data_IF_277196628132
#
_entry.id   IF_277196628132
#
_cell.length_a   1.000
_cell.length_b   1.000
_cell.length_c   1.000
_cell.angle_alpha   90.00
_cell.angle_beta   90.00
_cell.angle_gamma   90.00
#
_symmetry.space_group_name_H-M   'P 1'
#
loop_
_entity.id
_entity.type
_entity.pdbx_description
1 polymer ?
#
# COMPACT_ATOMS: atom_id res chain seq x y z
N UNK A 1 -15.19 7.10 -12.65
CA UNK A 1 -14.01 6.06 -13.57
C UNK A 1 -13.51 7.17 -14.95
N UNK A 2 -12.46 6.84 -15.48
CA UNK A 2 -11.80 7.52 -16.76
C UNK A 2 -12.78 6.31 -17.86
N UNK A 3 -13.38 6.65 -18.79
CA UNK A 3 -13.70 5.56 -19.39
C UNK A 3 -12.64 5.18 -20.13
N UNK A 4 -12.03 4.13 -20.40
CA UNK A 4 -10.41 3.41 -21.43
C UNK A 4 -9.80 3.43 -20.18
N UNK A 5 -10.12 3.42 -19.21
CA UNK A 5 -8.02 3.38 -18.90
C UNK A 5 -8.08 2.03 -17.98
N UNK A 6 -7.52 0.87 -18.07
CA UNK A 6 -7.06 -0.26 -17.24
C UNK A 6 -5.84 0.10 -16.54
N UNK A 7 -6.12 -1.06 -15.42
CA UNK A 7 -5.23 -1.11 -14.63
C UNK A 7 -3.81 -1.78 -15.63
N UNK A 8 -2.65 -0.87 -15.49
CA UNK A 8 -1.23 -1.06 -16.39
C UNK A 8 -1.24 -0.31 -17.45
N UNK A 9 -2.46 0.19 -18.06
CA UNK A 9 -2.10 1.46 -19.35
C UNK A 9 -1.33 2.41 -18.76
N UNK A 10 -0.44 2.99 -19.64
CA UNK A 10 0.49 3.99 -20.04
C UNK A 10 -0.82 5.01 -19.95
N UNK A 11 -0.38 6.31 -19.02
CA UNK A 11 -1.77 7.60 -19.00
C UNK A 11 -0.40 8.51 -18.88
N UNK A 12 -1.23 9.92 -19.68
CA UNK A 12 -0.64 11.17 -19.46
C UNK A 12 -1.74 11.49 -18.39
N UNK A 13 -1.24 12.46 -17.63
CA UNK A 13 -1.74 12.82 -16.52
C UNK A 13 -1.28 14.60 -16.64
N UNK A 14 -2.20 15.46 -16.88
CA UNK A 14 -2.23 17.12 -17.08
C UNK A 14 -3.13 17.49 -15.78
N UNK A 15 -2.48 18.41 -14.69
CA UNK A 15 -3.11 18.68 -13.93
C UNK A 15 -2.12 19.77 -12.98
N UNK A 16 -2.73 20.53 -11.63
CA UNK A 16 -1.66 21.15 -11.16
C UNK A 16 -1.11 20.25 -9.53
N UNK A 17 -0.02 20.57 -8.97
CA UNK A 17 0.41 19.51 -8.08
C UNK A 17 -0.19 20.82 -7.06
N UNK A 18 -0.39 19.64 -5.74
CA UNK A 18 -1.01 20.24 -4.34
C UNK A 18 -0.70 19.43 -3.11
N UNK A 19 -0.91 19.58 -2.42
CA UNK A 19 -1.02 18.99 -0.68
C UNK A 19 -2.39 18.43 -0.49
N UNK A 20 -2.31 17.52 0.11
CA UNK A 20 -3.73 16.83 0.51
C UNK A 20 -3.13 15.85 1.88
N UNK A 21 -3.59 15.96 3.28
CA UNK A 21 -3.06 15.55 4.17
C UNK A 21 -2.11 14.94 4.32
N UNK A 22 -0.85 16.46 4.07
CA UNK A 22 0.45 16.06 4.09
C UNK A 22 1.12 15.56 2.90
N UNK A 23 0.35 14.93 2.00
CA UNK A 23 0.81 13.67 0.91
C UNK A 23 1.12 15.07 -0.45
N UNK A 24 2.02 14.97 -1.09
CA UNK A 24 2.12 15.62 -2.41
C UNK A 24 1.39 14.88 -3.47
N UNK A 25 -0.24 15.69 -4.20
CA UNK A 25 -0.82 14.98 -4.88
C UNK A 25 -0.95 15.40 -6.28
N UNK A 26 -1.37 15.08 -7.76
CA UNK A 26 -1.86 15.66 -8.92
C UNK A 26 -2.91 16.05 -8.93
N UNK A 27 -3.83 17.08 -8.96
CA UNK A 27 -5.02 17.38 -9.31
C UNK A 27 -4.78 16.62 -10.47
N UNK A 28 -5.59 16.13 -11.42
CA UNK A 28 -6.07 15.87 -12.59
C UNK A 28 -6.67 16.93 -13.04
N UNK A 29 -6.67 17.45 -14.14
CA UNK A 29 -6.89 18.56 -14.83
C UNK A 29 -7.33 17.37 -16.22
N UNK A 30 -6.41 16.55 -16.75
CA UNK A 30 -6.90 15.60 -17.90
C UNK A 30 -5.87 14.66 -17.72
N UNK A 31 -6.77 13.16 -18.30
CA UNK A 31 -6.05 11.70 -18.39
C UNK A 31 -6.09 11.38 -19.92
N UNK A 32 -5.09 11.43 -20.43
CA UNK A 32 -5.49 10.74 -21.54
C UNK A 32 -4.43 8.95 -21.86
N UNK A 33 -5.50 8.35 -21.96
CA UNK A 33 -4.74 6.90 -22.04
C UNK A 33 -4.04 6.64 -23.45
N UNK A 34 -2.87 6.44 -23.00
CA UNK A 34 -1.44 6.46 -24.33
C UNK A 34 -1.81 4.71 -25.07
N UNK A 35 -2.47 3.90 -24.47
CA UNK A 35 -2.92 2.63 -24.53
C UNK A 35 -2.04 1.85 -23.91
N UNK A 36 -2.06 0.03 -24.31
CA UNK A 36 -1.20 -0.29 -23.05
C UNK A 36 0.37 -0.73 -24.14
N UNK A 37 1.27 -0.65 -22.99
CA UNK A 37 2.69 -0.97 -23.11
C UNK A 37 2.72 -2.05 -22.22
N UNK A 38 4.25 -2.67 -22.28
CA UNK A 38 4.80 -3.61 -21.39
C UNK A 38 4.80 -3.28 -20.45
N UNK A 39 4.01 -3.47 -19.12
CA UNK A 39 3.58 -3.17 -17.76
C UNK A 39 4.98 -2.83 -16.95
N UNK A 40 5.19 -1.34 -16.79
CA UNK A 40 6.55 -1.54 -15.63
C UNK A 40 6.09 -2.24 -15.00
N UNK A 41 7.44 -3.36 -14.05
CA UNK A 41 7.26 -3.53 -12.71
C UNK A 41 8.11 -2.84 -12.36
N UNK A 42 7.37 -2.08 -10.81
CA UNK A 42 7.93 -1.77 -10.21
C UNK A 42 9.12 -2.43 -9.22
N UNK A 43 10.24 -2.17 -9.21
CA UNK A 43 11.40 -2.58 -8.31
C UNK A 43 10.49 -2.68 -6.69
N UNK A 44 10.28 -3.57 -6.08
CA UNK A 44 10.12 -3.76 -4.91
C UNK A 44 11.03 -3.77 -3.52
N UNK A 45 10.76 -3.05 -2.66
CA UNK A 45 12.25 -3.14 -1.83
C UNK A 45 11.79 -3.69 -0.56
N UNK A 46 12.24 -4.78 0.13
CA UNK A 46 12.27 -5.14 0.84
C UNK A 46 12.48 -3.95 2.41
N UNK A 47 12.03 -3.96 3.32
CA UNK A 47 12.05 -3.10 4.81
C UNK A 47 11.53 -3.87 5.89
N UNK A 48 12.58 -3.74 7.06
CA UNK A 48 12.07 -3.62 8.10
C UNK A 48 11.28 -2.46 8.41
N UNK A 49 10.72 -2.23 9.76
CA UNK A 49 9.67 -1.61 10.42
C UNK A 49 10.99 -0.35 10.86
N UNK A 50 12.12 -0.63 11.62
CA UNK A 50 12.97 0.70 11.47
C UNK A 50 13.97 1.86 10.50
N UNK A 51 13.96 0.38 9.26
CA UNK A 51 14.08 1.01 7.83
C UNK A 51 13.26 2.11 7.06
N UNK A 52 11.95 2.29 7.49
CA UNK A 52 10.97 2.69 7.11
C UNK A 52 11.31 4.85 7.36
N UNK A 53 11.60 5.34 6.37
CA UNK A 53 12.08 6.50 6.41
C UNK A 53 11.71 7.28 5.28
N UNK A 54 11.36 8.59 5.34
CA UNK A 54 10.73 9.80 4.31
C UNK A 54 11.86 9.16 2.72
N UNK A 55 13.49 8.86 3.04
CA UNK A 55 13.80 8.49 1.86
C UNK A 55 12.85 7.66 0.93
N UNK A 56 11.94 6.64 1.18
CA UNK A 56 10.96 5.38 0.61
C UNK A 56 9.86 6.03 0.26
N UNK A 57 9.42 7.24 0.14
CA UNK A 57 8.15 8.03 0.13
C UNK A 57 7.89 7.60 -1.52
N UNK A 58 6.56 7.13 -1.94
CA UNK A 58 6.40 7.14 -3.18
C UNK A 58 7.28 5.63 -3.52
N UNK A 59 8.04 4.64 -3.16
CA UNK A 59 8.58 3.17 -3.55
C UNK A 59 7.27 2.47 -2.99
N UNK A 60 7.27 1.36 -3.97
CA UNK A 60 6.68 0.43 -3.20
C UNK A 60 7.74 -0.51 -2.52
N UNK A 61 7.24 -0.80 -1.50
CA UNK A 61 7.79 -1.79 -0.43
C UNK A 61 7.60 -2.66 0.01
N UNK A 62 8.04 -3.88 0.50
CA UNK A 62 7.66 -5.16 1.13
C UNK A 62 8.22 -4.95 2.48
N UNK A 63 7.17 -5.56 3.73
CA UNK A 63 7.49 -5.40 4.78
C UNK A 63 6.64 -6.73 5.19
N UNK A 64 7.86 -7.69 5.80
CA UNK A 64 7.78 -9.14 6.31
C UNK A 64 7.71 -8.65 7.78
N UNK A 65 6.28 -9.90 8.68
CA UNK A 65 6.39 -10.21 9.90
C UNK A 65 4.67 -10.67 9.99
N UNK A 66 4.58 -10.45 11.68
CA UNK A 66 3.77 -10.51 12.42
C UNK A 66 2.33 -9.56 12.53
N UNK A 67 1.16 -10.30 11.64
CA UNK A 67 0.17 -8.73 12.06
C UNK A 67 -0.04 -9.15 14.03
N UNK A 68 0.34 -7.73 13.92
CA UNK A 68 0.23 -7.80 15.96
C UNK A 68 -1.63 -7.46 16.02
N UNK A 69 -2.04 -6.47 15.15
CA UNK A 69 -3.80 -5.79 15.16
C UNK A 69 -4.14 -5.72 13.49
N UNK A 70 -5.89 -5.72 13.68
CA UNK A 70 -6.93 -5.28 12.47
C UNK A 70 -7.54 -4.46 13.14
N UNK A 71 -7.57 -3.01 12.85
CA UNK A 71 -8.90 -2.15 13.25
C UNK A 71 -9.01 -1.81 12.49
N UNK A 72 -10.40 -1.45 12.44
CA UNK A 72 -11.98 -0.81 11.35
C UNK A 72 -11.40 0.32 11.85
N UNK A 73 -10.90 1.14 10.70
CA UNK A 73 -11.03 2.99 10.45
C UNK A 73 -12.12 3.10 9.37
N UNK A 74 -13.42 3.00 9.15
CA UNK A 74 -14.08 3.14 8.73
C UNK A 74 -13.92 4.38 8.51
N UNK A 75 -14.77 5.48 8.11
CA UNK A 75 -15.54 5.00 6.41
C UNK A 75 -13.70 4.77 5.37
N UNK A 76 -12.50 4.89 6.10
CA UNK A 76 -11.25 4.87 5.39
C UNK A 76 -10.87 4.11 5.30
N UNK A 77 -11.08 3.11 5.73
CA UNK A 77 -10.61 1.36 5.13
C UNK A 77 -10.37 0.67 6.71
N UNK A 78 -9.02 0.25 6.73
CA UNK A 78 -8.74 -1.30 7.85
C UNK A 78 -7.13 -0.63 8.11
N UNK A 79 -6.86 -0.33 9.39
CA UNK A 79 -5.20 -0.42 9.83
C UNK A 79 -4.60 -1.60 10.14
N UNK A 80 -3.61 -2.30 10.08
CA UNK A 80 -3.13 -3.12 10.75
C UNK A 80 -1.44 -2.91 10.61
N UNK A 81 -1.23 -3.31 12.28
CA UNK A 81 -0.10 -3.45 12.16
C UNK A 81 0.81 -4.49 12.28
N UNK A 82 2.29 -4.36 11.95
CA UNK A 82 2.75 -5.49 11.42
C UNK A 82 4.48 -5.57 12.06
N UNK A 83 4.55 -6.13 12.68
CA UNK A 83 5.66 -6.50 13.83
C UNK A 83 6.74 -7.02 12.88
N UNK A 84 7.55 -6.17 12.69
CA UNK A 84 8.69 -6.93 11.55
C UNK A 84 10.10 -6.68 12.51
N UNK A 85 10.85 -8.04 12.85
CA UNK A 85 11.66 -8.33 13.78
C UNK A 85 10.76 -7.99 15.18
N UNK A 86 12.33 -7.61 15.98
CA UNK A 86 12.11 -7.63 17.62
C UNK A 86 11.23 -6.39 17.94
N UNK A 87 11.59 -5.42 17.74
CA UNK A 87 11.42 -4.11 18.23
C UNK A 87 10.45 -3.02 17.34
N UNK A 88 9.81 -2.77 16.22
CA UNK A 88 8.83 -2.00 15.43
C UNK A 88 8.46 -2.62 14.63
N UNK A 89 7.26 -2.27 14.72
CA UNK A 89 5.96 -2.21 13.94
C UNK A 89 5.73 -1.24 12.83
N UNK A 90 5.54 -2.11 11.81
CA UNK A 90 5.49 -0.46 10.63
C UNK A 90 3.41 -0.98 10.41
N UNK A 91 3.26 0.19 10.05
CA UNK A 91 1.39 0.63 9.31
C UNK A 91 1.05 0.33 8.16
N UNK A 92 -0.15 -0.94 8.07
CA UNK A 92 -0.12 -1.23 6.94
C UNK A 92 -1.88 0.03 6.87
N UNK A 93 -1.67 0.14 6.03
CA UNK A 93 -3.61 1.33 5.38
C UNK A 93 -3.96 0.55 4.57
N UNK A 94 -5.38 -0.38 4.46
CA UNK A 94 -6.01 -1.14 3.64
C UNK A 94 -7.12 0.20 3.52
N UNK A 95 -6.64 1.28 2.26
CA UNK A 95 -7.98 1.84 1.82
C UNK A 95 -9.29 1.15 1.49
N UNK A 96 -10.16 2.37 1.88
CA UNK A 96 -11.83 1.35 1.52
C UNK A 96 -11.80 1.19 0.11
N UNK A 97 -11.38 2.01 -0.96
CA UNK A 97 -10.69 1.97 -2.30
C UNK A 97 -10.60 1.16 -2.90
N UNK A 98 -9.90 -0.01 -2.25
CA UNK A 98 -9.17 -1.17 -2.75
C UNK A 98 -10.41 -2.19 -2.20
N UNK A 99 -10.30 -3.66 -2.72
CA UNK A 99 -11.12 -4.81 -2.80
C UNK A 99 -10.30 -5.27 -2.01
N UNK A 100 -9.62 -5.08 -0.78
CA UNK A 100 -9.19 -5.99 0.32
C UNK A 100 -9.99 -5.44 1.82
N UNK A 101 -10.81 -6.40 2.19
CA UNK A 101 -11.35 -6.47 3.18
C UNK A 101 -11.09 -7.54 4.05
N UNK A 102 -10.45 -7.23 5.24
CA UNK A 102 -9.86 -8.17 6.38
C UNK A 102 -11.31 -9.08 6.96
N UNK A 103 -12.23 -8.76 6.75
CA UNK A 103 -13.50 -9.01 7.37
C UNK A 103 -13.79 -10.76 6.68
N UNK A 104 -13.63 -10.42 5.02
CA UNK A 104 -14.06 -11.48 4.04
C UNK A 104 -12.51 -12.60 3.97
N UNK A 105 -11.57 -11.91 4.07
CA UNK A 105 -10.33 -12.63 4.26
C UNK A 105 -9.70 -13.05 5.43
N UNK A 106 -10.36 -14.52 5.81
CA UNK A 106 -9.61 -14.38 7.35
C UNK A 106 -8.23 -14.96 7.80
N UNK A 107 -7.52 -14.88 6.66
CA UNK A 107 -6.21 -15.28 6.60
C UNK A 107 -5.50 -13.63 7.24
N UNK A 108 -5.70 -12.82 7.02
CA UNK A 108 -5.59 -11.32 7.26
C UNK A 108 -5.85 -11.22 8.62
N UNK A 109 -5.28 -11.57 9.40
CA UNK A 109 -5.92 -11.71 11.10
C UNK A 109 -4.47 -11.61 11.99
N UNK A 110 -4.80 -11.58 13.72
CA UNK A 110 -3.89 -11.11 14.06
C UNK A 110 -3.28 -12.64 14.50
N UNK A 111 -1.50 -12.94 14.69
CA UNK A 111 -1.29 -14.20 14.81
C UNK A 111 -0.46 -14.44 13.64
N UNK A 112 -0.65 -13.92 12.42
CA UNK A 112 -0.81 -14.21 11.14
C UNK A 112 0.75 -14.38 10.09
N UNK A 113 1.05 -14.56 9.96
CA UNK A 113 2.74 -13.79 9.37
C UNK A 113 2.40 -13.06 7.78
N UNK A 114 3.23 -12.28 7.08
CA UNK A 114 2.65 -12.24 6.47
C UNK A 114 3.86 -11.23 5.50
N UNK A 115 4.61 -11.17 4.06
CA UNK A 115 4.90 -10.00 3.61
C UNK A 115 3.76 -9.39 2.85
N UNK A 116 3.58 -7.92 3.01
CA UNK A 116 3.19 -7.30 2.66
C UNK A 116 3.28 -5.98 1.60
N UNK A 117 2.89 -6.10 0.22
CA UNK A 117 3.61 -4.78 -0.31
C UNK A 117 2.87 -3.78 -0.75
N UNK A 118 3.16 -2.33 -0.44
CA UNK A 118 2.42 -1.72 -1.00
C UNK A 118 3.10 -0.29 -1.17
N UNK A 119 2.53 1.04 -1.42
CA UNK A 119 3.21 2.30 -1.13
C UNK A 119 3.63 2.80 -0.60
N UNK A 120 5.16 3.26 0.06
CA UNK A 120 4.96 3.89 1.12
C UNK A 120 4.50 5.41 1.20
N UNK A 121 3.63 6.14 2.16
CA UNK A 121 3.09 7.05 1.96
C UNK A 121 3.62 7.37 3.45
N UNK A 122 3.58 9.05 3.82
CA UNK A 122 3.03 9.85 4.93
C UNK A 122 1.67 10.78 4.33
N UNK A 123 1.41 10.48 6.08
CA UNK A 123 0.21 10.59 6.21
C UNK A 123 0.17 11.11 7.66
N UNK A 124 -0.57 12.40 7.81
CA UNK A 124 0.03 13.09 9.48
C UNK A 124 1.43 13.07 10.17
N UNK A 125 1.96 12.70 9.96
CA UNK A 125 3.73 12.44 10.22
C UNK A 125 3.52 10.97 10.46
N UNK A 126 3.17 10.24 9.99
CA UNK A 126 3.09 8.32 10.52
C UNK A 126 3.35 7.79 8.92
N UNK A 127 4.19 6.73 8.75
CA UNK A 127 4.70 6.15 7.43
C UNK A 127 3.47 4.98 7.17
N UNK A 128 3.04 4.95 6.54
CA UNK A 128 1.97 4.14 6.18
C UNK A 128 2.43 3.03 4.60
N UNK A 129 2.38 2.15 4.57
CA UNK A 129 2.30 0.92 3.56
C UNK A 129 1.09 0.68 2.79
N UNK A 130 0.83 1.21 1.89
CA UNK A 130 -0.69 1.16 1.10
C UNK A 130 -0.45 0.14 0.60
N UNK A 131 -1.46 -1.17 0.63
CA UNK A 131 -1.59 -2.56 -0.47
C UNK A 131 -2.54 -1.59 -1.41
N UNK A 132 -2.79 -2.38 -2.54
CA UNK A 132 -3.55 -1.95 -3.80
C UNK A 132 -4.91 -3.08 -3.81
N UNK A 133 -4.26 -4.51 -3.90
CA UNK A 133 -5.46 -5.80 -3.64
C UNK A 133 -4.58 -6.69 -3.41
N UNK A 134 -5.72 -7.84 -2.92
CA UNK A 134 -5.82 -9.00 -2.24
C UNK A 134 -3.78 -9.49 -2.10
N UNK A 135 -3.35 -9.66 -3.46
CA UNK A 135 -2.63 -10.21 -3.73
C UNK A 135 -1.09 -9.85 -3.29
N UNK A 136 -1.13 -8.39 -2.75
CA UNK A 136 -0.11 -7.52 -2.26
C UNK A 136 0.22 -7.87 -0.58
N UNK A 137 -0.68 -9.17 -0.26
CA UNK A 137 -1.11 -9.99 1.03
C UNK A 137 -0.17 -11.49 0.54
N UNK A 138 1.11 -11.75 1.06
CA UNK A 138 1.89 -13.36 0.40
C UNK A 138 2.01 -13.69 2.23
N UNK A 139 1.28 -15.05 2.13
CA UNK A 139 1.44 -15.26 3.51
C UNK A 139 2.80 -16.45 3.20
N UNK A 140 3.37 -15.99 4.98
CA UNK A 140 4.64 -16.59 5.11
C UNK A 140 4.41 -17.90 5.82
N UNK A 141 4.94 -18.93 4.85
CA UNK A 141 4.93 -20.23 5.00
C UNK A 141 5.86 -20.33 6.33
N UNK A 142 5.21 -20.54 7.75
CA UNK A 142 6.32 -21.37 8.64
C UNK A 142 7.49 -21.94 8.34
N UNK A 143 9.09 -21.76 8.63
CA UNK A 143 9.61 -22.08 7.80
C UNK A 143 10.12 -24.08 8.95
N UNK A 144 9.62 -24.75 8.49
CA UNK A 144 9.21 -26.42 8.98
C UNK A 144 10.81 -26.52 9.44
#
# INVERSE_FOLDING_TARGET
>A
ALKNVKKGDKVRVEGKTGTFFGMRVIKPIKVTSLGSEDAISPKVIDLVAEQINDYYIGRVVRVSGKIESVKSDLPFGWRIEIRSGDHKSAQVMVASTVDVDPRRDKTIKEGNHFNITGVLIKFKGSFLVMPRELKDFEPLKPTL
#
